data_IF_299592592561
#
_entry.id   IF_299592592561
#
_cell.length_a   1.000
_cell.length_b   1.000
_cell.length_c   1.000
_cell.angle_alpha   90.00
_cell.angle_beta   90.00
_cell.angle_gamma   90.00
#
_symmetry.space_group_name_H-M   'P 1'
#
loop_
_entity.id
_entity.type
_entity.pdbx_description
1 polymer ?
#
# COMPACT_ATOMS: atom_id res chain seq x y z
N UNK A 1 -21.54 -24.68 -4.90
CA UNK A 1 -21.46 -24.65 -3.58
C UNK A 1 -20.12 -24.49 -3.34
N UNK A 2 -19.21 -23.55 -3.12
CA UNK A 2 -18.30 -23.63 -2.76
C UNK A 2 -17.18 -24.06 -2.36
N UNK A 3 -16.48 -25.06 -2.51
CA UNK A 3 -16.38 -26.17 -1.54
C UNK A 3 -14.54 -26.25 -2.19
N UNK A 4 -14.26 -24.79 -1.35
CA UNK A 4 -12.79 -24.58 -1.44
C UNK A 4 -12.36 -24.97 -0.08
N UNK A 5 -11.17 -25.79 0.19
CA UNK A 5 -10.48 -26.64 1.08
C UNK A 5 -9.73 -25.69 2.15
N UNK A 6 -9.38 -24.66 1.36
CA UNK A 6 -8.49 -23.69 2.52
C UNK A 6 -9.72 -23.11 3.35
N UNK A 7 -10.58 -22.83 2.84
CA UNK A 7 -11.64 -22.47 3.63
C UNK A 7 -12.18 -23.32 5.18
N UNK A 8 -11.53 -24.33 5.15
CA UNK A 8 -11.85 -25.04 6.51
C UNK A 8 -10.67 -24.97 7.25
N UNK A 9 -10.17 -24.38 7.20
CA UNK A 9 -8.70 -24.02 8.20
C UNK A 9 -9.40 -22.74 8.85
N UNK A 10 -10.09 -21.74 8.38
CA UNK A 10 -10.95 -21.19 9.10
C UNK A 10 -12.31 -21.08 10.46
N UNK A 11 -12.38 -20.87 11.66
CA UNK A 11 -13.55 -20.53 12.26
C UNK A 11 -14.67 -20.16 11.99
N UNK A 12 -15.48 -20.81 12.06
CA UNK A 12 -16.98 -20.32 11.59
C UNK A 12 -17.19 -18.87 11.23
N UNK A 13 -16.93 -17.57 12.03
CA UNK A 13 -17.15 -16.20 11.72
C UNK A 13 -15.89 -15.57 10.77
N UNK A 14 -14.59 -16.25 10.71
CA UNK A 14 -13.63 -15.84 9.78
C UNK A 14 -14.26 -16.50 8.28
N UNK A 15 -14.43 -17.79 8.51
CA UNK A 15 -15.34 -18.44 6.60
C UNK A 15 -16.64 -17.10 6.30
N UNK A 16 -17.07 -16.73 7.43
CA UNK A 16 -18.42 -16.20 7.18
C UNK A 16 -17.69 -14.63 6.87
N UNK A 17 -16.59 -14.47 7.34
CA UNK A 17 -16.66 -12.57 6.73
C UNK A 17 -15.91 -13.28 5.14
N UNK A 18 -15.18 -14.16 5.12
CA UNK A 18 -14.52 -14.73 3.62
C UNK A 18 -15.80 -14.81 2.44
N UNK A 19 -17.09 -15.72 2.99
CA UNK A 19 -18.17 -15.77 2.21
C UNK A 19 -18.81 -14.30 1.26
N UNK A 20 -19.05 -13.60 2.69
CA UNK A 20 -19.91 -12.50 3.03
C UNK A 20 -19.84 -11.57 1.65
N UNK A 21 -20.53 -10.82 0.28
CA UNK A 21 -20.60 -9.98 -0.22
C UNK A 21 -20.54 -8.40 0.08
N UNK A 22 -20.06 -7.41 -0.54
CA UNK A 22 -20.20 -6.28 -0.39
C UNK A 22 -19.15 -5.57 0.32
N UNK A 23 -19.39 -3.97 1.30
CA UNK A 23 -18.53 -3.98 2.47
C UNK A 23 -18.46 -4.39 3.83
N UNK A 24 -17.33 -4.91 3.64
CA UNK A 24 -17.04 -5.55 5.25
C UNK A 24 -16.48 -4.31 6.52
N UNK A 25 -16.64 -4.46 7.23
CA UNK A 25 -16.28 -4.08 8.49
C UNK A 25 -15.15 -4.97 9.47
N UNK A 26 -14.28 -5.28 9.32
CA UNK A 26 -13.69 -6.45 10.42
C UNK A 26 -12.99 -5.42 11.24
N UNK A 27 -14.14 -5.66 12.44
CA UNK A 27 -13.37 -5.38 13.94
C UNK A 27 -13.00 -6.47 14.46
N UNK A 28 -11.57 -6.47 14.74
CA UNK A 28 -10.77 -7.81 16.13
C UNK A 28 -10.28 -7.48 16.74
N UNK A 29 -9.71 -8.14 17.94
CA UNK A 29 -8.70 -7.74 19.04
C UNK A 29 -6.95 -8.21 18.31
N UNK A 30 -6.13 -8.05 18.66
CA UNK A 30 -4.68 -8.11 17.91
C UNK A 30 -4.61 -9.62 18.39
N UNK A 31 -3.89 -10.53 17.53
CA UNK A 31 -4.01 -11.61 17.84
C UNK A 31 -5.44 -12.61 16.96
N UNK A 32 -6.11 -12.06 16.73
CA UNK A 32 -7.66 -12.99 16.64
C UNK A 32 -7.23 -13.39 15.32
N UNK A 33 -6.50 -12.80 13.96
CA UNK A 33 -6.31 -13.41 12.88
C UNK A 33 -6.93 -12.82 11.97
N UNK A 34 -7.32 -11.34 12.03
CA UNK A 34 -7.12 -10.60 10.89
C UNK A 34 -7.10 -10.63 9.45
N UNK A 35 -5.02 -10.91 9.74
CA UNK A 35 -4.04 -10.62 8.50
C UNK A 35 -5.09 -12.08 7.91
N UNK A 36 -4.94 -13.12 8.84
CA UNK A 36 -5.97 -14.43 8.18
C UNK A 36 -6.64 -14.20 7.61
N UNK A 37 -7.45 -13.90 8.21
CA UNK A 37 -9.02 -13.33 7.70
C UNK A 37 -9.12 -12.84 6.37
N UNK A 38 -8.18 -11.58 6.21
CA UNK A 38 -8.17 -10.87 4.99
C UNK A 38 -7.82 -11.68 3.81
N UNK A 39 -6.74 -12.12 3.96
CA UNK A 39 -5.74 -13.17 2.74
C UNK A 39 -6.68 -14.54 2.40
N UNK A 40 -7.56 -15.01 3.43
CA UNK A 40 -8.52 -15.80 2.70
C UNK A 40 -9.55 -15.37 2.31
N UNK A 41 -10.02 -14.53 2.51
CA UNK A 41 -10.74 -13.75 1.69
C UNK A 41 -10.42 -12.80 0.44
N UNK A 42 -9.39 -12.68 0.11
CA UNK A 42 -8.29 -12.74 -1.12
C UNK A 42 -8.49 -13.74 -1.77
N UNK A 43 -7.87 -15.02 -1.43
CA UNK A 43 -8.10 -16.53 -2.24
C UNK A 43 -9.27 -16.50 -2.69
N UNK A 44 -10.45 -16.54 -1.92
CA UNK A 44 -11.84 -16.35 -1.81
C UNK A 44 -12.41 -15.87 -3.45
N UNK A 45 -11.46 -14.27 -3.24
CA UNK A 45 -12.70 -13.62 -4.59
C UNK A 45 -11.44 -13.93 -5.67
N UNK A 46 -10.67 -14.29 -5.41
CA UNK A 46 -9.63 -14.79 -6.89
C UNK A 46 -10.55 -16.08 -7.61
N UNK A 47 -10.84 -16.93 -6.59
CA UNK A 47 -11.24 -18.39 -7.08
C UNK A 47 -12.50 -18.24 -7.52
N UNK A 48 -13.18 -17.85 -7.08
CA UNK A 48 -14.64 -17.06 -7.41
C UNK A 48 -14.94 -16.45 -8.44
N UNK A 49 -13.89 -15.36 -8.78
CA UNK A 49 -13.94 -14.82 -9.87
C UNK A 49 -12.48 -15.09 -11.31
N UNK A 50 -12.37 -15.97 -11.01
CA UNK A 50 -11.41 -16.59 -11.78
C UNK A 50 -11.61 -16.35 -13.35
N UNK A 51 -12.64 -16.17 -13.85
CA UNK A 51 -12.82 -15.77 -15.24
C UNK A 51 -12.71 -14.82 -15.35
N UNK A 52 -13.06 -13.77 -14.26
CA UNK A 52 -12.74 -11.96 -14.47
C UNK A 52 -11.51 -11.49 -14.55
N UNK A 53 -11.52 -10.61 -15.36
CA UNK A 53 -10.22 -9.93 -15.46
C UNK A 53 -9.67 -8.62 -14.12
N UNK A 54 -11.05 -8.46 -13.23
CA UNK A 54 -10.37 -7.76 -12.57
C UNK A 54 -9.49 -8.30 -11.57
N UNK A 55 -8.86 -7.32 -11.47
CA UNK A 55 -7.47 -7.29 -9.94
C UNK A 55 -8.28 -6.91 -8.91
N UNK A 56 -7.72 -7.99 -7.62
CA UNK A 56 -7.95 -7.83 -6.39
C UNK A 56 -6.57 -7.51 -5.74
N UNK A 57 -7.16 -6.08 -5.23
CA UNK A 57 -5.87 -5.57 -4.49
C UNK A 57 -5.86 -5.15 -2.95
N UNK A 58 -4.85 -6.08 -2.40
CA UNK A 58 -5.06 -5.45 -0.50
C UNK A 58 -3.61 -4.63 -0.42
N UNK A 59 -4.13 -3.62 0.15
CA UNK A 59 -3.42 -2.40 0.55
C UNK A 59 -3.13 -2.74 2.03
N UNK A 60 -1.94 -2.63 2.44
CA UNK A 60 -1.42 -2.43 4.05
C UNK A 60 -0.49 -1.27 4.59
N UNK A 61 -0.06 -0.69 5.36
CA UNK A 61 0.49 0.18 5.95
C UNK A 61 2.09 -0.17 5.63
N UNK A 62 2.19 -1.46 5.73
CA UNK A 62 4.09 -1.65 5.82
C UNK A 62 4.06 -2.34 5.00
N UNK A 63 5.78 -2.77 4.38
CA UNK A 63 5.84 -3.61 3.59
C UNK A 63 6.16 -5.06 4.11
N UNK A 64 6.67 -5.19 5.83
CA UNK A 64 6.11 -6.49 6.54
C UNK A 64 4.99 -7.25 6.59
N UNK A 65 3.79 -6.42 6.69
CA UNK A 65 2.57 -6.98 6.19
C UNK A 65 2.04 -7.05 4.99
N UNK A 66 2.90 -6.49 4.02
CA UNK A 66 2.32 -7.02 2.55
C UNK A 66 3.16 -8.15 2.54
N UNK A 67 4.21 -8.58 2.80
CA UNK A 67 4.97 -9.85 2.17
C UNK A 67 4.77 -10.89 3.37
N UNK A 68 3.95 -10.91 4.32
CA UNK A 68 3.04 -11.74 5.30
C UNK A 68 2.19 -12.35 4.36
N UNK A 69 1.32 -11.06 3.81
CA UNK A 69 -0.33 -11.51 3.34
C UNK A 69 0.55 -12.38 1.61
N UNK A 70 1.47 -12.34 1.21
CA UNK A 70 2.17 -12.68 -0.01
C UNK A 70 2.30 -13.99 -0.35
N UNK A 71 3.18 -13.95 1.35
CA UNK A 71 3.39 -15.99 1.47
C UNK A 71 2.18 -16.79 2.13
N UNK A 72 1.49 -15.98 2.54
CA UNK A 72 0.07 -16.76 2.81
C UNK A 72 -0.57 -17.42 1.68
N UNK A 73 -0.67 -15.81 0.43
CA UNK A 73 -1.24 -16.49 -0.73
C UNK A 73 -0.56 -17.67 -1.40
N UNK A 74 0.86 -18.02 -1.29
CA UNK A 74 1.72 -18.54 -2.25
C UNK A 74 1.59 -19.59 -1.32
N UNK A 75 1.51 -19.76 -0.38
CA UNK A 75 1.07 -21.23 0.88
C UNK A 75 -0.22 -21.88 0.54
N UNK A 76 -1.63 -21.18 0.23
CA UNK A 76 -2.39 -21.84 -0.86
C UNK A 76 -2.69 -21.85 -2.03
N UNK A 77 -1.99 -21.49 -2.99
CA UNK A 77 -1.69 -22.18 -4.33
C UNK A 77 -2.70 -20.76 -4.87
N UNK A 78 -2.58 -19.84 -4.17
CA UNK A 78 -3.34 -18.76 -5.43
C UNK A 78 -2.78 -17.98 -6.32
N UNK A 79 -3.45 -17.84 -7.54
CA UNK A 79 -2.53 -17.35 -8.72
C UNK A 79 -2.31 -15.77 -8.58
N UNK A 80 -0.83 -15.20 -8.20
CA UNK A 80 -0.28 -13.79 -7.91
C UNK A 80 -1.08 -13.11 -9.06
N UNK A 81 -0.92 -13.54 -10.28
CA UNK A 81 -1.76 -12.38 -11.60
C UNK A 81 -3.05 -12.33 -11.13
N UNK A 82 -3.85 -12.16 -10.09
CA UNK A 82 -5.36 -11.86 -10.21
C UNK A 82 -5.14 -11.33 -8.58
N UNK A 83 -4.13 -11.12 -7.91
CA UNK A 83 -3.71 -9.98 -6.64
C UNK A 83 -3.02 -9.75 -6.59
N UNK A 84 -2.76 -8.19 -6.26
CA UNK A 84 -1.95 -7.30 -5.66
C UNK A 84 -2.10 -6.99 -4.29
N UNK A 85 -0.99 -7.10 -3.98
CA UNK A 85 -0.81 -6.73 -2.39
C UNK A 85 0.80 -5.93 -2.33
N UNK A 86 0.43 -5.09 -1.63
CA UNK A 86 1.58 -3.42 -1.56
C UNK A 86 0.63 -2.70 -0.37
N UNK A 87 1.68 -1.64 -0.03
CA UNK A 87 1.62 -0.60 0.78
C UNK A 87 0.96 0.94 -0.08
N UNK A 88 0.06 1.41 0.82
CA UNK A 88 -0.71 2.74 -0.25
C UNK A 88 0.62 3.52 -0.99
N UNK A 89 1.75 3.61 -0.28
CA UNK A 89 2.51 4.18 -1.18
C UNK A 89 3.20 3.51 -2.23
N UNK A 90 3.33 2.49 -2.46
CA UNK A 90 2.92 1.50 -3.99
C UNK A 90 2.08 1.37 -4.84
N UNK A 91 0.71 1.38 -3.67
CA UNK A 91 -0.12 1.19 -5.07
C UNK A 91 -0.35 3.15 -5.64
N UNK A 92 0.00 3.86 -4.95
CA UNK A 92 -0.71 5.38 -5.38
C UNK A 92 1.05 5.21 -6.80
N UNK A 93 1.79 5.30 -6.73
CA UNK A 93 2.85 4.93 -7.52
C UNK A 93 2.76 4.07 -8.82
N UNK A 94 2.51 2.99 -8.39
CA UNK A 94 1.72 2.04 -9.62
C UNK A 94 0.72 2.41 -10.46
N UNK A 95 -0.25 2.76 -9.86
CA UNK A 95 -1.56 2.65 -10.48
C UNK A 95 -2.18 4.48 -10.33
N UNK A 96 -1.40 5.50 -9.88
CA UNK A 96 -1.65 6.69 -9.90
C UNK A 96 -0.50 7.54 -10.60
N UNK A 97 0.47 7.82 -10.15
CA UNK A 97 1.51 7.97 -10.36
C UNK A 97 2.11 7.85 -12.01
N UNK A 98 2.67 6.80 -12.31
CA UNK A 98 3.31 6.13 -13.01
C UNK A 98 2.35 5.85 -14.47
N UNK A 99 1.20 5.87 -14.23
CA UNK A 99 0.24 5.70 -15.60
C UNK A 99 0.11 7.37 -15.96
N UNK A 100 0.14 8.62 -15.41
CA UNK A 100 -0.70 9.73 -15.79
C UNK A 100 0.57 10.90 -15.21
N UNK A 101 1.82 10.25 -15.65
CA UNK A 101 3.03 11.07 -15.54
C UNK A 101 3.21 12.12 -16.68
N UNK A 102 2.94 10.93 -17.69
CA UNK A 102 2.96 12.16 -19.06
C UNK A 102 1.88 13.55 -19.02
N UNK A 103 0.78 13.31 -18.35
CA UNK A 103 -0.18 14.06 -18.18
C UNK A 103 -0.03 15.55 -17.05
N UNK A 104 1.07 15.22 -16.25
CA UNK A 104 1.57 16.20 -15.53
C UNK A 104 2.77 17.08 -15.82
N UNK A 105 2.86 18.60 -16.00
CA UNK A 105 3.96 18.81 -16.92
C UNK A 105 5.53 19.07 -15.98
N UNK A 106 5.49 18.63 -14.82
CA UNK A 106 6.86 18.52 -13.86
C UNK A 106 7.32 16.90 -14.66
N UNK A 107 6.29 16.40 -13.86
CA UNK A 107 6.36 14.69 -13.84
C UNK A 107 6.73 13.98 -15.72
N UNK A 108 5.69 15.14 -16.42
CA UNK A 108 6.93 13.99 -17.37
C UNK A 108 7.89 14.23 -18.14
N UNK A 109 8.93 15.01 -17.39
CA UNK A 109 10.16 14.67 -17.83
C UNK A 109 11.07 14.10 -17.05
N UNK A 110 10.60 13.35 -16.32
CA UNK A 110 11.26 12.14 -15.64
C UNK A 110 11.10 12.83 -13.54
N UNK A 111 10.86 11.82 -13.02
CA UNK A 111 11.15 11.82 -11.71
C UNK A 111 11.60 10.82 -11.28
N UNK A 112 12.66 11.07 -9.64
CA UNK A 112 12.83 10.72 -8.69
C UNK A 112 12.13 10.31 -7.54
N UNK A 113 12.15 9.17 -6.88
CA UNK A 113 11.62 8.73 -5.71
C UNK A 113 12.58 8.79 -4.63
N UNK A 114 12.55 10.01 -4.17
CA UNK A 114 13.78 9.89 -2.63
C UNK A 114 13.11 9.52 -1.66
N UNK A 115 13.90 8.79 -1.06
CA UNK A 115 13.63 8.19 0.76
C UNK A 115 13.47 9.62 1.60
N UNK A 116 13.28 9.31 2.95
CA UNK A 116 13.20 10.13 3.88
C UNK A 116 14.63 10.59 4.49
N UNK A 117 15.72 9.74 4.47
CA UNK A 117 17.09 9.85 4.81
C UNK A 117 17.53 11.31 3.28
N UNK A 118 17.31 11.40 2.19
CA UNK A 118 17.59 11.86 1.29
C UNK A 118 16.68 13.09 0.89
N UNK A 119 15.53 12.94 1.93
CA UNK A 119 14.70 14.25 1.33
C UNK A 119 15.07 15.04 3.45
N UNK A 120 15.55 14.37 3.63
CA UNK A 120 16.67 15.12 5.20
C UNK A 120 17.65 15.33 4.87
N UNK A 121 18.68 15.40 4.21
CA UNK A 121 20.28 15.85 3.22
C UNK A 121 19.32 17.67 3.24
N UNK A 122 18.75 17.08 1.69
CA UNK A 122 17.59 18.11 0.91
C UNK A 122 17.72 19.23 1.90
N UNK A 123 16.40 19.35 3.11
CA UNK A 123 16.14 20.07 3.85
C UNK A 123 17.14 20.62 4.64
N UNK A 124 18.50 19.81 4.97
CA UNK A 124 19.43 20.70 5.87
C UNK A 124 20.37 21.30 4.86
N UNK A 125 20.50 21.18 4.19
CA UNK A 125 21.77 22.06 2.78
C UNK A 125 20.57 22.77 2.55
N UNK A 126 19.57 23.10 2.22
CA UNK A 126 18.26 24.20 2.30
C UNK A 126 18.67 25.01 3.20
N UNK A 127 18.20 24.80 4.89
CA UNK A 127 18.57 25.40 6.38
C UNK A 127 19.72 25.94 5.71
N UNK A 128 21.09 25.57 5.46
CA UNK A 128 22.09 26.04 5.39
C UNK A 128 22.25 27.29 4.61
N UNK A 129 21.97 27.11 3.47
CA UNK A 129 22.24 27.97 2.53
C UNK A 129 21.29 29.19 2.82
N UNK A 130 20.36 28.83 3.87
CA UNK A 130 19.26 30.34 3.57
C UNK A 130 19.72 30.92 4.59
N UNK A 131 20.88 30.06 5.85
CA UNK A 131 20.89 30.40 6.63
C UNK A 131 19.97 30.72 8.09
N UNK A 132 18.89 29.90 7.93
CA UNK A 132 17.50 30.35 8.90
C UNK A 132 17.78 28.98 10.50
N UNK A 133 18.01 29.37 11.25
CA UNK A 133 17.85 28.64 12.65
C UNK A 133 16.51 28.25 12.65
N UNK A 134 16.17 27.04 12.56
CA UNK A 134 14.69 26.46 12.88
C UNK A 134 14.44 25.95 13.94
N UNK A 135 15.56 26.35 15.08
CA UNK A 135 15.71 25.66 16.45
C UNK A 135 14.65 24.07 16.64
N UNK A 136 13.64 24.38 17.33
CA UNK A 136 12.90 23.09 17.29
C UNK A 136 11.56 22.94 16.22
N UNK A 137 11.33 23.92 15.71
CA UNK A 137 10.18 23.84 14.71
C UNK A 137 10.81 22.97 12.94
N UNK A 138 9.36 22.32 13.06
CA UNK A 138 9.66 21.47 11.60
C UNK A 138 10.49 22.94 10.59
N UNK A 139 11.30 21.97 9.91
CA UNK A 139 11.42 22.60 8.55
C UNK A 139 10.38 22.90 7.48
N UNK A 140 9.52 22.22 7.06
CA UNK A 140 8.43 22.93 6.22
C UNK A 140 7.13 23.86 7.08
N UNK A 141 7.25 24.46 8.00
CA UNK A 141 6.42 25.68 8.60
C UNK A 141 7.25 26.95 7.95
N UNK A 142 8.12 26.65 7.65
CA UNK A 142 8.87 28.06 7.16
C UNK A 142 8.91 28.01 5.37
N UNK A 143 7.75 28.86 4.89
CA UNK A 143 7.66 29.02 3.60
C UNK A 143 8.78 29.00 2.50
N UNK A 144 9.61 29.83 2.98
CA UNK A 144 11.15 29.75 2.31
C UNK A 144 11.86 28.47 2.27
N UNK A 145 11.91 27.49 2.81
CA UNK A 145 12.49 26.89 2.63
C UNK A 145 11.18 25.19 2.33
N UNK A 146 10.22 25.75 2.26
CA UNK A 146 9.57 24.99 1.37
C UNK A 146 9.26 25.30 0.13
N UNK A 147 9.21 26.42 -0.10
CA UNK A 147 9.21 27.25 -1.58
C UNK A 147 10.85 26.63 -2.31
N UNK A 148 12.00 26.84 -2.20
CA UNK A 148 13.25 25.91 -2.38
C UNK A 148 13.11 24.86 -2.40
N UNK A 149 12.71 23.88 -1.24
CA UNK A 149 12.35 22.28 -1.53
C UNK A 149 11.81 22.28 -2.61
N UNK A 150 10.55 22.74 -2.95
CA UNK A 150 9.68 22.79 -4.18
C UNK A 150 10.24 22.81 -5.94
N UNK A 151 11.54 23.83 -5.59
CA UNK A 151 11.81 24.10 -6.64
C UNK A 151 12.73 23.23 -7.40
N UNK A 152 13.59 22.73 -6.29
CA UNK A 152 14.78 21.49 -6.36
C UNK A 152 14.13 19.93 -6.94
N UNK A 153 12.76 20.00 -6.33
CA UNK A 153 12.54 18.60 -6.56
C UNK A 153 11.24 18.72 -7.85
#
# INVERSE_FOLDING_TARGET
MDDMPFLNELNTQQRQVCIDEGNILLKACPGSGKTRTLTYKLAYLVEKYIASQKLNIAITYTNRAADEIKERLERIEISENKVWVGTIHQFCLEFIIRPYTMYHKRLRKGYHIIDEYVTKQYIEEIIEELGIDIGYSKPFEYPEILEKYQKNC
#
